data_IF_421473254834
#
_entry.id   IF_421473254834
#
_cell.length_a   1.000
_cell.length_b   1.000
_cell.length_c   1.000
_cell.angle_alpha   90.00
_cell.angle_beta   90.00
_cell.angle_gamma   90.00
#
_symmetry.space_group_name_H-M   'P 1'
#
loop_
_entity.id
_entity.type
_entity.pdbx_description
1 polymer ?
#
# COMPACT_ATOMS: atom_id res chain seq x y z
N UNK A 1 38.98 -12.45 17.05
CA UNK A 1 37.49 -12.69 17.77
C UNK A 1 37.67 -11.02 18.25
N UNK A 2 37.28 -10.14 17.55
CA UNK A 2 36.97 -8.73 17.46
C UNK A 2 35.77 -8.14 17.46
N UNK A 3 34.74 -8.46 18.05
CA UNK A 3 33.64 -8.20 17.93
C UNK A 3 33.66 -6.84 18.26
N UNK A 4 32.42 -6.49 17.42
CA UNK A 4 31.55 -5.07 17.40
C UNK A 4 31.22 -4.32 18.32
N UNK A 5 31.78 -3.93 19.47
CA UNK A 5 31.86 -3.17 20.64
C UNK A 5 32.21 -2.08 20.75
N UNK A 6 32.56 -1.56 19.66
CA UNK A 6 33.50 -0.02 19.74
C UNK A 6 33.02 0.74 18.60
N UNK A 7 31.32 0.39 17.70
CA UNK A 7 30.74 1.48 17.52
C UNK A 7 30.07 2.53 18.21
N UNK A 8 30.40 3.57 18.57
CA UNK A 8 29.79 4.78 19.33
C UNK A 8 28.15 4.95 18.39
N UNK A 9 27.35 4.44 19.51
CA UNK A 9 25.75 3.95 18.79
C UNK A 9 25.20 5.44 17.78
N UNK A 10 25.61 5.16 16.61
CA UNK A 10 25.12 5.81 15.70
C UNK A 10 23.56 5.19 15.70
N UNK A 11 22.47 5.93 16.16
CA UNK A 11 21.37 5.74 16.03
C UNK A 11 20.82 5.94 14.37
N UNK A 12 21.29 6.07 13.70
CA UNK A 12 20.41 6.52 12.49
C UNK A 12 20.89 4.78 11.81
N UNK A 13 22.47 4.37 12.00
CA UNK A 13 22.61 3.22 11.47
C UNK A 13 21.75 2.23 12.29
N UNK A 14 21.61 2.07 13.94
CA UNK A 14 20.59 0.89 14.00
C UNK A 14 19.34 1.06 13.91
N UNK A 15 19.02 2.56 13.13
CA UNK A 15 16.98 2.45 12.86
C UNK A 15 16.74 2.00 11.68
N UNK A 16 18.01 2.17 11.22
CA UNK A 16 18.18 1.88 9.82
C UNK A 16 18.27 0.07 9.50
N UNK A 17 19.06 -0.54 10.46
CA UNK A 17 19.31 -1.95 10.71
C UNK A 17 17.84 -2.50 11.06
N UNK A 18 17.09 -1.87 11.92
CA UNK A 18 16.00 -2.04 12.43
C UNK A 18 14.85 -2.03 11.88
N UNK A 19 15.04 -0.97 10.82
CA UNK A 19 13.96 -0.82 9.43
C UNK A 19 14.00 -2.33 8.70
N UNK A 20 15.40 -2.79 7.92
CA UNK A 20 15.76 -3.75 7.26
C UNK A 20 15.14 -5.12 7.92
N UNK A 21 15.57 -5.46 9.40
CA UNK A 21 15.34 -6.48 10.08
C UNK A 21 13.57 -6.83 10.27
N UNK A 22 12.89 -5.65 10.26
CA UNK A 22 11.51 -5.45 10.35
C UNK A 22 11.08 -5.79 9.07
N UNK A 23 11.06 -5.43 7.93
CA UNK A 23 10.75 -5.18 6.41
C UNK A 23 11.18 -7.01 5.95
N UNK A 24 12.43 -7.98 6.40
CA UNK A 24 12.73 -8.68 6.03
C UNK A 24 11.67 -9.99 6.79
N UNK A 25 11.35 -9.78 8.36
CA UNK A 25 10.98 -10.42 9.24
C UNK A 25 9.18 -10.07 8.97
N UNK A 26 8.48 -9.23 8.24
CA UNK A 26 7.58 -9.30 7.84
C UNK A 26 7.20 -9.76 6.67
N UNK A 27 8.34 -9.87 5.59
CA UNK A 27 8.20 -10.43 4.48
C UNK A 27 8.44 -11.80 4.27
N UNK A 28 8.92 -12.64 5.82
CA UNK A 28 8.80 -13.95 6.11
C UNK A 28 7.66 -14.58 6.99
N UNK A 29 6.92 -13.34 7.58
CA UNK A 29 5.93 -13.82 8.25
C UNK A 29 4.75 -13.78 7.57
N UNK A 30 4.78 -13.47 6.51
CA UNK A 30 3.69 -13.36 5.47
C UNK A 30 3.72 -14.46 4.81
N UNK A 31 4.54 -14.93 4.58
CA UNK A 31 4.77 -16.79 3.77
C UNK A 31 4.53 -17.87 4.65
N UNK A 32 4.14 -17.83 5.95
CA UNK A 32 3.34 -18.60 6.95
C UNK A 32 1.91 -19.17 6.20
N UNK A 33 1.92 -20.72 5.76
CA UNK A 33 1.14 -21.36 5.26
C UNK A 33 -0.52 -20.98 5.63
N UNK A 34 -0.58 -20.71 6.61
CA UNK A 34 -1.53 -20.42 7.66
C UNK A 34 -2.22 -18.58 7.25
N UNK A 35 -0.97 -17.73 6.88
CA UNK A 35 -1.61 -16.45 6.44
C UNK A 35 -1.66 -16.60 4.61
N UNK A 36 -1.08 -17.46 4.60
CA UNK A 36 -1.67 -17.33 2.93
C UNK A 36 -2.87 -17.73 2.59
N UNK A 37 -3.00 -19.37 3.45
CA UNK A 37 -4.48 -19.65 3.20
C UNK A 37 -5.90 -18.64 3.22
N UNK A 38 -6.04 -17.60 4.04
CA UNK A 38 -6.56 -16.95 4.70
C UNK A 38 -6.90 -16.03 3.05
N UNK A 39 -5.32 -14.99 2.74
CA UNK A 39 -5.58 -14.62 1.32
C UNK A 39 -5.98 -15.07 0.43
N UNK A 40 -5.89 -16.63 0.49
CA UNK A 40 -6.36 -17.35 -1.01
C UNK A 40 -8.22 -17.19 -0.79
N UNK A 41 -8.95 -17.17 0.42
CA UNK A 41 -10.28 -16.86 0.58
C UNK A 41 -10.76 -15.63 0.45
N UNK A 42 -10.05 -14.56 -0.02
CA UNK A 42 -10.03 -13.69 -0.51
C UNK A 42 -10.80 -13.50 -2.21
N UNK A 43 -10.37 -15.18 -2.86
CA UNK A 43 -11.24 -15.18 -4.37
C UNK A 43 -10.73 -14.61 -5.11
N UNK A 44 -9.68 -13.99 -4.82
CA UNK A 44 -9.59 -12.99 -5.91
C UNK A 44 -8.11 -13.86 -7.05
N UNK A 45 -8.82 -13.24 -8.15
CA UNK A 45 -8.12 -13.97 -9.71
C UNK A 45 -6.37 -13.55 -9.64
N UNK A 46 -5.27 -14.46 -10.29
CA UNK A 46 -4.36 -13.86 -10.65
C UNK A 46 -4.18 -13.68 -11.78
N UNK A 47 -3.81 -12.28 -11.93
CA UNK A 47 -3.88 -11.64 -13.39
C UNK A 47 -2.87 -12.66 -14.44
N UNK A 48 -2.05 -13.48 -14.22
CA UNK A 48 -1.50 -14.16 -15.17
C UNK A 48 -1.75 -15.55 -15.56
N UNK A 49 -2.84 -15.92 -14.84
CA UNK A 49 -3.61 -16.88 -15.15
C UNK A 49 -4.78 -17.23 -14.15
N UNK A 50 -5.78 -17.17 -15.04
CA UNK A 50 -7.55 -17.40 -14.64
C UNK A 50 -7.69 -18.33 -13.59
N UNK A 51 -6.55 -19.36 -13.91
CA UNK A 51 -7.22 -20.81 -13.01
C UNK A 51 -6.39 -20.77 -11.69
N UNK A 52 -5.68 -19.68 -11.38
CA UNK A 52 -5.26 -19.45 -10.10
C UNK A 52 -5.27 -18.37 -9.28
N UNK A 53 -5.90 -18.53 -8.09
CA UNK A 53 -6.17 -17.75 -6.64
C UNK A 53 -5.31 -16.84 -6.20
N UNK A 54 -5.02 -15.82 -6.65
CA UNK A 54 -3.89 -14.98 -6.01
C UNK A 54 -3.57 -14.38 -4.21
N UNK A 55 -2.38 -14.15 -3.65
CA UNK A 55 -2.29 -14.34 -2.27
C UNK A 55 -1.51 -13.30 -2.44
N UNK A 56 -0.46 -12.24 -3.42
CA UNK A 56 -0.10 -11.13 -3.16
C UNK A 56 -0.62 -10.52 -4.14
N UNK A 57 0.10 -9.26 -4.05
CA UNK A 57 -0.35 -8.22 -4.94
C UNK A 57 1.38 -7.60 -4.97
N UNK A 58 1.70 -7.07 -6.38
CA UNK A 58 2.50 -6.07 -5.98
C UNK A 58 2.16 -4.35 -6.98
N UNK A 59 3.01 -3.97 -5.52
CA UNK A 59 2.58 -2.70 -5.38
C UNK A 59 3.01 -1.71 -7.00
N UNK A 60 3.90 -1.99 -7.71
CA UNK A 60 4.88 -1.19 -8.52
C UNK A 60 4.10 -1.77 -9.81
N UNK A 61 3.95 -3.19 -10.46
CA UNK A 61 3.12 -3.38 -11.07
C UNK A 61 2.01 -3.41 -10.93
N UNK A 62 1.64 -3.19 -9.99
CA UNK A 62 -0.20 -2.67 -9.69
C UNK A 62 -0.92 -4.42 -10.21
N UNK A 63 -0.39 -5.72 -10.13
CA UNK A 63 -0.68 -6.40 -9.89
C UNK A 63 -1.26 -7.58 -9.03
N UNK A 64 -2.13 -8.15 -9.18
CA UNK A 64 -2.29 -9.36 -7.99
C UNK A 64 -1.89 -10.79 -8.68
N UNK A 65 -1.21 -11.65 -7.91
CA UNK A 65 -0.25 -12.75 -8.30
C UNK A 65 -0.64 -13.85 -7.02
N UNK A 66 -0.35 -15.05 -7.76
CA UNK A 66 -0.29 -16.41 -6.62
C UNK A 66 1.17 -16.50 -6.66
N UNK A 67 1.77 -17.11 -5.99
CA UNK A 67 3.26 -17.52 -5.33
C UNK A 67 4.06 -17.83 -6.20
N UNK A 68 3.58 -18.62 -7.17
CA UNK A 68 4.44 -19.29 -8.37
C UNK A 68 4.49 -18.45 -9.87
N UNK A 69 2.93 -17.43 -9.77
CA UNK A 69 3.08 -16.47 -10.79
C UNK A 69 3.99 -15.11 -10.57
N UNK A 70 4.14 -15.03 -9.19
CA UNK A 70 4.53 -13.86 -8.62
C UNK A 70 6.43 -14.16 -8.46
N UNK A 71 6.59 -15.73 -8.48
CA UNK A 71 7.69 -16.28 -8.40
C UNK A 71 8.46 -16.05 -9.65
N UNK A 72 7.82 -16.70 -10.70
CA UNK A 72 8.09 -16.35 -12.23
C UNK A 72 8.33 -14.65 -12.91
N UNK A 73 7.56 -14.27 -12.72
CA UNK A 73 7.62 -12.74 -13.22
C UNK A 73 8.17 -11.72 -12.91
N UNK A 74 8.67 -12.42 -11.02
CA UNK A 74 9.49 -11.30 -10.76
C UNK A 74 11.09 -12.42 -10.77
N UNK A 75 11.52 -13.67 -10.92
CA UNK A 75 12.44 -13.84 -10.98
C UNK A 75 14.00 -13.02 -11.57
N UNK A 76 13.49 -11.70 -12.36
CA UNK A 76 14.59 -11.58 -13.40
C UNK A 76 15.07 -10.34 -12.65
N UNK A 77 16.68 -9.33 -12.54
CA UNK A 77 16.96 -9.05 -11.68
C UNK A 77 16.38 -7.78 -11.27
N UNK A 78 15.64 -7.18 -12.33
CA UNK A 78 14.73 -5.93 -12.23
C UNK A 78 13.32 -5.79 -11.09
N UNK A 79 12.88 -6.61 -11.89
CA UNK A 79 11.69 -7.06 -11.40
C UNK A 79 11.63 -8.03 -9.75
N UNK A 80 12.57 -8.69 -9.59
CA UNK A 80 13.11 -9.20 -8.26
C UNK A 80 12.90 -7.94 -7.12
N UNK A 81 13.33 -6.44 -7.38
CA UNK A 81 13.24 -5.63 -6.29
C UNK A 81 11.82 -5.10 -6.17
N UNK A 82 10.66 -5.42 -6.98
CA UNK A 82 9.71 -5.29 -6.75
C UNK A 82 8.81 -5.24 -5.19
N UNK A 83 8.42 -4.41 -4.61
CA UNK A 83 7.38 -4.54 -3.34
C UNK A 83 6.37 -5.38 -3.69
N UNK A 84 6.68 -6.57 -2.68
CA UNK A 84 4.98 -7.33 -3.08
C UNK A 84 4.78 -7.64 -1.65
N UNK A 85 3.48 -7.31 -1.50
CA UNK A 85 2.34 -7.55 -0.16
C UNK A 85 1.03 -8.17 -0.25
N UNK A 86 1.12 -9.16 0.74
CA UNK A 86 -0.58 -9.87 0.91
C UNK A 86 -1.35 -9.09 0.49
N UNK A 87 -2.43 -9.38 -0.12
CA UNK A 87 -3.96 -9.16 -0.73
C UNK A 87 -4.36 -7.59 0.38
N UNK A 88 -4.42 -8.48 1.85
CA UNK A 88 -4.88 -7.72 2.57
C UNK A 88 -3.95 -6.50 2.98
N UNK A 89 -3.05 -6.30 2.48
CA UNK A 89 -2.17 -5.02 2.82
C UNK A 89 -1.98 -4.22 1.50
N UNK A 90 -2.77 -4.43 0.59
CA UNK A 90 -2.81 -4.07 -0.91
C UNK A 90 -3.28 -2.14 -0.39
N UNK A 91 -2.25 -1.09 -0.43
CA UNK A 91 -2.68 0.11 -0.18
C UNK A 91 -3.80 0.09 -0.78
N UNK A 92 -4.42 1.26 -0.33
CA UNK A 92 -6.05 1.21 -0.35
C UNK A 92 -5.66 2.91 -1.31
N UNK A 93 -5.97 3.08 -2.25
CA UNK A 93 -6.25 3.91 -3.54
C UNK A 93 -6.64 5.03 -2.88
N UNK A 94 -6.08 6.13 -2.54
CA UNK A 94 -6.98 7.74 -2.45
C UNK A 94 -8.35 7.77 -3.09
N UNK A 95 -9.02 8.26 -2.40
CA UNK A 95 -10.40 8.78 -2.59
C UNK A 95 -10.22 9.97 -4.12
N UNK A 96 -10.27 9.90 -4.96
CA UNK A 96 -10.70 11.10 -6.08
C UNK A 96 -11.41 12.15 -5.68
N UNK A 97 -11.25 13.42 -5.80
CA UNK A 97 -11.75 14.38 -5.37
C UNK A 97 -13.59 14.20 -6.21
N UNK A 98 -14.54 14.77 -5.74
CA UNK A 98 -15.87 14.54 -6.81
C UNK A 98 -15.97 15.57 -7.85
N UNK A 99 -15.81 16.88 -7.15
CA UNK A 99 -15.81 18.33 -8.06
C UNK A 99 -14.17 17.98 -8.99
N UNK A 100 -12.85 17.39 -8.51
CA UNK A 100 -11.72 17.70 -9.53
C UNK A 100 -11.34 15.86 -9.54
N UNK A 101 -12.10 14.99 -10.59
CA UNK A 101 -10.99 14.11 -11.16
C UNK A 101 -10.12 13.55 -11.28
N UNK A 102 -9.13 14.76 -11.80
CA UNK A 102 -8.03 14.34 -11.75
C UNK A 102 -6.78 14.74 -10.38
N UNK A 103 -7.66 15.06 -9.15
CA UNK A 103 -6.71 15.43 -7.99
C UNK A 103 -7.48 14.66 -6.79
N UNK A 104 -6.36 14.27 -5.99
CA UNK A 104 -7.06 13.09 -4.75
C UNK A 104 -7.40 14.15 -3.44
N UNK A 105 -8.29 13.51 -2.94
CA UNK A 105 -9.42 14.00 -1.95
C UNK A 105 -8.33 13.80 -1.08
N UNK A 106 -7.89 14.52 -0.76
CA UNK A 106 -7.06 14.41 0.84
C UNK A 106 -7.48 15.25 2.35
N UNK A 107 -8.67 16.00 2.31
CA UNK A 107 -8.92 16.61 2.93
C UNK A 107 -10.09 16.25 3.32
N UNK A 108 -10.93 16.50 5.01
CA UNK A 108 -12.29 16.43 4.63
C UNK A 108 -12.78 18.16 5.45
N UNK A 109 -13.55 18.38 4.98
CA UNK A 109 -14.06 19.98 5.59
C UNK A 109 -15.23 19.43 6.56
N UNK A 110 -15.17 20.58 8.04
CA UNK A 110 -15.87 20.18 9.19
C UNK A 110 -16.95 20.67 9.15
N UNK A 111 -17.55 21.92 8.13
CA UNK A 111 -18.37 22.48 8.30
C UNK A 111 -19.74 21.71 8.18
N UNK A 112 -20.81 21.69 8.43
CA UNK A 112 -22.17 21.28 8.51
C UNK A 112 -22.69 21.01 7.37
N UNK A 113 -23.09 22.18 6.88
CA UNK A 113 -23.18 22.33 5.60
C UNK A 113 -22.45 20.68 4.50
N UNK A 114 -21.59 21.12 4.40
CA UNK A 114 -20.79 20.57 3.58
C UNK A 114 -20.81 18.74 4.11
N UNK A 115 -21.00 18.56 5.67
CA UNK A 115 -21.27 17.25 5.75
C UNK A 115 -22.28 16.20 5.70
N UNK A 116 -23.78 17.08 5.24
CA UNK A 116 -24.63 16.35 5.29
C UNK A 116 -25.23 16.52 3.49
N UNK A 117 -23.74 17.21 2.63
CA UNK A 117 -24.18 16.44 1.22
C UNK A 117 -24.04 15.13 0.77
N UNK A 118 -25.24 14.71 0.81
CA UNK A 118 -24.94 13.20 -0.33
C UNK A 118 -25.17 13.13 -1.75
N UNK A 119 -25.50 14.39 -2.46
CA UNK A 119 -25.35 14.81 -3.69
C UNK A 119 -24.57 15.78 -4.11
N UNK A 120 -23.64 16.09 -4.11
CA UNK A 120 -22.20 17.16 -4.48
C UNK A 120 -20.90 17.10 -4.12
N UNK A 121 -20.23 17.91 -3.92
CA UNK A 121 -18.91 17.99 -3.02
C UNK A 121 -19.15 17.57 -1.63
N UNK A 122 -18.99 16.37 -1.38
CA UNK A 122 -19.02 15.89 0.10
C UNK A 122 -18.15 16.54 0.81
N UNK A 123 -18.04 16.02 2.18
CA UNK A 123 -16.97 16.81 3.13
C UNK A 123 -15.75 16.15 2.62
N UNK A 124 -15.61 15.35 1.86
CA UNK A 124 -13.78 15.35 1.15
C UNK A 124 -13.60 16.28 -0.03
N UNK A 125 -12.43 16.73 -0.14
CA UNK A 125 -12.07 17.57 -1.24
C UNK A 125 -10.65 17.57 -1.36
N UNK A 126 -10.03 17.60 -2.38
CA UNK A 126 -8.65 18.39 -2.85
C UNK A 126 -8.50 19.56 -2.15
N UNK A 127 -7.11 20.00 -2.35
CA UNK A 127 -6.39 21.43 -2.15
C UNK A 127 -6.66 22.15 -3.01
N UNK A 128 -7.29 21.59 -4.02
CA UNK A 128 -7.57 23.22 -5.21
C UNK A 128 -9.42 23.29 -4.40
N UNK A 129 -10.27 22.48 -4.07
CA UNK A 129 -11.30 22.74 -3.48
C UNK A 129 -11.03 23.33 -1.86
N UNK A 130 -10.26 23.28 -1.35
CA UNK A 130 -9.50 23.79 -0.09
C UNK A 130 -9.00 25.44 -0.34
N UNK A 131 -8.30 25.68 -1.14
CA UNK A 131 -7.63 26.82 -1.19
C UNK A 131 -7.96 27.73 -2.36
N UNK A 132 -9.20 27.34 -3.48
CA UNK A 132 -9.62 28.04 -4.14
C UNK A 132 -10.47 28.07 -4.82
N UNK A 133 -11.05 26.70 -4.01
CA UNK A 133 -12.64 26.18 -4.34
C UNK A 133 -13.59 26.67 -3.39
N UNK A 134 -14.50 26.01 -3.74
CA UNK A 134 -15.74 25.95 -2.59
C UNK A 134 -15.65 25.95 -0.59
N UNK A 135 -14.35 25.36 -0.70
CA UNK A 135 -14.10 25.37 1.18
C UNK A 135 -13.20 26.01 1.32
N UNK A 136 -12.86 27.01 0.32
CA UNK A 136 -11.57 28.18 0.73
C UNK A 136 -11.74 28.96 1.74
N UNK A 137 -12.72 28.96 3.20
CA UNK A 137 -13.51 29.93 3.87
C UNK A 137 -13.69 28.80 4.43
N UNK A 138 -13.48 27.67 4.61
CA UNK A 138 -14.14 26.68 5.49
C UNK A 138 -13.10 25.76 6.23
#
# INVERSE_FOLDING_TARGET
NSGVWGLKKNFALLELLERLQYTQEKSTLFLTADSLEKERQLAVQCDENEGHIAVLYCTVCTSHLCEECSGLTHATRTLARHRRVPLSDKPREKPKCPSHPSHVAEFTCLEEDCQGLQTGPGPIMCFICKDYGRHKDH
#
